data_IF_975852653937
#
_entry.id   IF_975852653937
#
_cell.length_a   1.000
_cell.length_b   1.000
_cell.length_c   1.000
_cell.angle_alpha   90.00
_cell.angle_beta   90.00
_cell.angle_gamma   90.00
#
_symmetry.space_group_name_H-M   'P 1'
#
loop_
_entity.id
_entity.type
_entity.pdbx_description
1 polymer ?
#
# COMPACT_ATOMS: atom_id res chain seq x y z
N UNK A 1 8.41 -10.49 43.29
CA UNK A 1 8.27 -9.15 41.81
C UNK A 1 7.10 -7.80 42.96
N UNK A 2 8.04 -6.92 42.77
CA UNK A 2 7.77 -5.32 43.49
C UNK A 2 7.35 -4.44 42.30
N UNK A 3 7.62 -4.63 41.36
CA UNK A 3 7.41 -3.31 40.23
C UNK A 3 8.04 -4.20 39.07
N UNK A 4 7.13 -3.66 37.68
CA UNK A 4 7.40 -3.71 36.25
C UNK A 4 8.21 -2.02 35.52
N UNK A 5 8.85 -2.19 34.71
CA UNK A 5 8.31 -1.33 33.50
C UNK A 5 8.35 -1.07 32.31
N UNK A 6 7.21 -0.28 32.08
CA UNK A 6 5.99 -0.49 31.05
C UNK A 6 7.16 1.06 29.80
N UNK A 7 7.19 0.65 28.43
CA UNK A 7 7.64 1.41 27.55
C UNK A 7 6.40 1.71 26.60
N UNK A 8 5.85 2.85 26.27
CA UNK A 8 5.16 3.26 25.80
C UNK A 8 4.78 4.90 25.49
N UNK A 9 4.31 5.10 23.99
CA UNK A 9 3.99 6.11 23.57
C UNK A 9 5.67 6.81 23.64
N UNK A 10 6.80 6.40 23.65
CA UNK A 10 7.96 6.73 23.80
C UNK A 10 8.73 7.06 25.00
N UNK A 11 7.93 6.96 26.40
CA UNK A 11 8.06 6.92 27.74
C UNK A 11 8.04 6.01 28.33
N UNK A 12 8.51 6.10 29.78
CA UNK A 12 8.71 4.44 30.51
C UNK A 12 8.00 5.11 31.90
N UNK A 13 6.78 4.10 31.96
CA UNK A 13 6.22 3.90 33.71
C UNK A 13 6.45 2.85 34.30
N UNK A 14 6.23 3.39 35.47
CA UNK A 14 7.44 2.45 36.41
C UNK A 14 5.73 1.78 37.41
N UNK A 15 5.20 0.60 37.01
CA UNK A 15 3.92 -0.30 37.82
C UNK A 15 4.70 -0.76 38.79
N UNK A 16 3.78 -0.34 39.95
CA UNK A 16 4.57 -0.90 41.66
C UNK A 16 3.12 -1.53 41.73
N UNK A 17 3.70 -1.88 43.46
CA UNK A 17 2.14 -2.53 44.03
C UNK A 17 2.31 -4.15 43.23
N UNK A 18 2.38 -4.57 42.21
CA UNK A 18 2.44 -6.26 41.61
C UNK A 18 3.50 -6.71 43.04
N UNK A 19 2.83 -8.09 42.64
CA UNK A 19 2.99 -9.64 43.05
C UNK A 19 2.80 -10.66 42.91
N UNK A 20 3.81 -11.62 42.93
CA UNK A 20 3.30 -13.39 42.04
C UNK A 20 1.99 -13.67 42.19
N UNK A 21 1.07 -13.18 43.04
CA UNK A 21 -0.76 -13.37 43.07
C UNK A 21 -1.38 -12.47 42.25
N UNK A 22 -0.43 -11.29 41.55
CA UNK A 22 -1.28 -10.38 40.56
C UNK A 22 -1.67 -11.31 38.94
N UNK A 23 -2.50 -11.10 38.95
CA UNK A 23 -2.98 -11.31 37.44
C UNK A 23 -2.53 -10.59 36.17
N UNK A 24 -2.58 -11.27 35.18
CA UNK A 24 -1.88 -9.99 33.91
C UNK A 24 -2.95 -9.13 33.58
N UNK A 25 -4.64 -9.06 33.90
CA UNK A 25 -5.42 -8.25 33.68
C UNK A 25 -5.45 -7.33 34.91
N UNK A 26 -4.89 -7.57 36.17
CA UNK A 26 -4.81 -6.76 37.19
C UNK A 26 -3.33 -5.61 36.73
N UNK A 27 -2.68 -6.04 36.16
CA UNK A 27 -1.52 -5.70 35.75
C UNK A 27 -1.96 -4.91 34.66
N UNK A 28 -3.04 -4.96 33.98
CA UNK A 28 -3.16 -4.10 32.41
C UNK A 28 -4.32 -3.28 33.34
N UNK A 29 -5.02 -3.31 34.30
CA UNK A 29 -5.74 -2.20 35.10
C UNK A 29 -4.60 -1.43 35.81
N UNK A 30 -3.83 -1.58 36.26
CA UNK A 30 -2.60 -0.79 36.52
C UNK A 30 -1.89 0.07 35.98
N UNK A 31 -1.35 -0.71 34.62
CA UNK A 31 -1.35 0.26 33.15
C UNK A 31 -2.14 1.63 33.00
N UNK A 32 -3.64 1.05 32.92
CA UNK A 32 -4.61 1.69 32.68
C UNK A 32 -4.51 3.41 33.59
N UNK A 33 -4.27 2.74 34.70
CA UNK A 33 -4.43 4.24 35.71
C UNK A 33 -3.24 5.39 35.26
N UNK A 34 -2.30 4.55 35.15
CA UNK A 34 -1.20 5.77 34.49
C UNK A 34 -1.05 5.86 33.05
N UNK A 35 -1.86 5.41 32.18
CA UNK A 35 -1.64 5.66 30.73
C UNK A 35 -2.65 5.80 29.87
N UNK A 36 -3.73 5.73 30.93
CA UNK A 36 -5.09 5.95 30.23
C UNK A 36 -5.40 4.84 29.18
N UNK A 37 -4.71 3.82 28.27
CA UNK A 37 -4.97 3.11 27.85
C UNK A 37 -5.79 1.78 28.53
N UNK A 38 -6.80 1.56 27.55
CA UNK A 38 -7.84 0.26 28.39
C UNK A 38 -6.90 -0.91 28.21
N UNK A 39 -7.54 -1.93 29.29
CA UNK A 39 -6.50 -3.32 28.69
C UNK A 39 -6.81 -3.94 27.95
N UNK A 40 -8.06 -3.46 27.43
CA UNK A 40 -8.95 -4.57 25.86
C UNK A 40 -7.68 -3.88 24.65
N UNK A 41 -6.95 -2.69 24.42
CA UNK A 41 -6.53 -1.72 24.29
C UNK A 41 -4.73 -2.40 24.27
N UNK A 42 -4.17 -2.85 25.18
CA UNK A 42 -3.08 -3.12 25.62
C UNK A 42 -2.43 -4.40 24.88
N UNK A 43 -1.87 -4.44 24.52
CA UNK A 43 -0.41 -5.37 23.57
C UNK A 43 0.69 -4.88 24.24
N UNK A 44 0.93 -6.30 25.43
CA UNK A 44 2.53 -6.52 26.15
C UNK A 44 3.26 -7.71 25.02
N UNK A 45 4.63 -6.69 24.74
CA UNK A 45 5.02 -7.65 23.65
C UNK A 45 5.41 -8.34 23.59
N UNK A 46 6.37 -8.15 24.88
CA UNK A 46 7.45 -9.05 25.76
C UNK A 46 7.45 -10.01 26.78
N UNK A 47 5.81 -10.07 26.87
CA UNK A 47 5.37 -11.04 28.14
C UNK A 47 5.13 -11.93 27.49
N UNK A 48 5.54 -13.08 27.77
CA UNK A 48 5.25 -14.32 27.14
C UNK A 48 4.96 -15.54 28.11
N UNK A 49 4.18 -16.50 27.79
CA UNK A 49 4.08 -18.30 28.35
C UNK A 49 4.18 -19.15 27.13
N UNK A 50 5.09 -20.03 27.11
CA UNK A 50 5.56 -20.48 26.38
C UNK A 50 5.13 -19.83 24.85
N UNK A 51 6.05 -19.12 24.46
CA UNK A 51 6.03 -18.10 23.09
C UNK A 51 4.57 -17.71 22.97
N UNK A 52 3.75 -17.35 23.26
CA UNK A 52 2.33 -17.07 23.17
C UNK A 52 2.08 -15.77 24.19
N UNK A 53 1.57 -15.07 24.06
CA UNK A 53 0.98 -13.93 24.77
C UNK A 53 0.23 -14.61 26.05
N UNK A 54 0.74 -14.15 27.49
CA UNK A 54 -0.66 -15.14 28.16
C UNK A 54 -2.00 -14.30 28.52
N UNK A 55 -2.92 -15.26 28.74
CA UNK A 55 -4.07 -15.28 28.84
C UNK A 55 -4.37 -14.28 30.05
N UNK A 56 -5.24 -13.45 30.41
CA UNK A 56 -5.54 -12.35 31.73
C UNK A 56 -5.80 -12.91 32.97
N UNK A 57 -6.49 -14.11 32.52
CA UNK A 57 -5.92 -15.10 34.19
C UNK A 57 -5.24 -15.48 34.52
N UNK A 58 -4.16 -15.39 34.13
CA UNK A 58 -2.67 -15.83 34.31
C UNK A 58 -2.02 -15.00 35.13
N UNK A 59 -1.47 -15.81 36.49
CA UNK A 59 -0.59 -15.20 37.44
C UNK A 59 0.91 -14.44 37.14
N UNK A 60 1.17 -12.98 37.42
CA UNK A 60 2.53 -12.65 37.13
C UNK A 60 3.79 -14.08 37.56
N UNK A 61 3.29 -14.91 38.48
CA UNK A 61 4.41 -15.84 39.41
C UNK A 61 4.44 -17.33 38.28
N UNK A 62 3.59 -16.98 37.45
CA UNK A 62 4.11 -17.92 35.93
C UNK A 62 4.60 -17.20 35.32
N UNK A 63 5.04 -16.35 35.24
CA UNK A 63 5.60 -15.95 33.83
C UNK A 63 6.98 -15.84 34.02
N UNK A 64 8.17 -16.13 33.29
CA UNK A 64 9.05 -15.87 33.18
C UNK A 64 10.02 -14.37 33.30
N UNK A 65 8.87 -13.39 33.72
CA UNK A 65 9.55 -12.06 33.89
C UNK A 65 10.17 -12.06 35.92
N UNK A 66 11.10 -11.01 35.67
CA UNK A 66 12.51 -10.49 36.83
C UNK A 66 11.79 -9.07 37.37
N UNK A 67 11.40 -9.11 38.82
CA UNK A 67 11.66 -7.78 39.43
C UNK A 67 11.99 -6.52 38.02
N UNK A 68 11.65 -5.31 38.02
CA UNK A 68 12.18 -4.42 37.11
C UNK A 68 12.39 -4.77 36.07
N UNK A 69 12.01 -5.52 35.38
CA UNK A 69 11.48 -6.06 33.49
C UNK A 69 11.09 -4.75 32.90
N UNK A 70 11.87 -4.93 31.77
CA UNK A 70 10.79 -3.52 30.78
C UNK A 70 10.17 -4.18 29.83
N UNK A 71 8.97 -3.71 29.56
CA UNK A 71 8.00 -4.30 28.65
C UNK A 71 7.37 -3.35 27.78
N UNK A 72 7.46 -3.88 26.04
CA UNK A 72 7.04 -2.80 26.01
C UNK A 72 4.93 -2.97 25.39
N UNK A 73 5.05 -1.87 25.77
CA UNK A 73 3.38 -2.09 25.54
C UNK A 73 2.93 -1.19 23.92
N UNK A 74 1.97 -1.78 23.25
CA UNK A 74 1.03 -1.11 22.61
C UNK A 74 -0.18 -0.89 22.91
N UNK A 75 -0.41 0.33 22.51
CA UNK A 75 -1.90 0.41 22.86
C UNK A 75 -2.31 2.09 22.44
N UNK A 76 -3.44 2.05 22.26
CA UNK A 76 -3.87 3.98 22.11
C UNK A 76 -4.98 4.08 22.77
N UNK A 77 -5.03 5.56 23.16
CA UNK A 77 -6.24 6.29 23.81
C UNK A 77 -7.65 6.41 23.06
N UNK A 78 -8.52 6.62 24.18
CA UNK A 78 -10.17 6.62 23.39
C UNK A 78 -10.28 7.56 22.91
N UNK A 79 -9.34 8.80 23.21
CA UNK A 79 -9.51 10.17 22.44
C UNK A 79 -8.97 10.32 21.23
N UNK A 80 -7.53 9.62 21.07
CA UNK A 80 -6.95 9.26 19.86
C UNK A 80 -7.63 8.91 19.05
N UNK A 81 -8.24 7.60 18.91
CA UNK A 81 -9.37 6.93 18.58
C UNK A 81 -10.77 7.46 17.85
N UNK A 82 -11.34 8.57 18.92
CA UNK A 82 -12.41 8.99 18.22
C UNK A 82 -12.14 10.35 17.66
N UNK A 83 -11.29 11.03 17.70
CA UNK A 83 -10.62 11.89 16.70
C UNK A 83 -10.35 11.07 15.38
N UNK A 84 -9.56 9.75 15.22
CA UNK A 84 -9.70 9.39 13.99
C UNK A 84 -10.96 8.66 13.71
N UNK A 85 -12.00 8.92 14.10
CA UNK A 85 -13.33 8.07 13.67
C UNK A 85 -13.99 9.33 13.48
N UNK A 86 -14.31 10.39 13.70
CA UNK A 86 -15.02 11.62 13.28
C UNK A 86 -14.56 11.85 12.37
N UNK A 87 -14.99 11.92 10.73
CA UNK A 87 -14.38 12.58 9.73
C UNK A 87 -14.67 14.16 9.55
N UNK A 88 -12.95 14.38 9.68
CA UNK A 88 -13.49 16.18 10.01
C UNK A 88 -13.95 16.82 8.78
N UNK A 89 -14.79 17.80 9.00
CA UNK A 89 -16.08 18.10 8.10
C UNK A 89 -15.05 19.29 7.07
N UNK A 90 -13.77 19.23 7.48
CA UNK A 90 -12.81 20.46 6.30
C UNK A 90 -11.61 19.41 5.39
N UNK A 91 -12.27 18.40 4.94
CA UNK A 91 -11.31 17.90 4.23
C UNK A 91 -10.37 18.51 2.98
N UNK A 92 -8.82 18.60 3.85
CA UNK A 92 -7.87 19.17 3.47
C UNK A 92 -8.11 18.99 1.71
N UNK A 93 -8.05 20.15 1.09
CA UNK A 93 -7.67 20.07 -0.15
C UNK A 93 -6.65 18.98 -1.09
N UNK A 94 -7.37 18.09 -1.79
CA UNK A 94 -6.43 16.88 -1.71
C UNK A 94 -5.41 17.57 -3.29
N UNK A 95 -4.48 18.06 -2.70
CA UNK A 95 -3.42 18.76 -3.48
C UNK A 95 -2.86 17.54 -4.00
N UNK A 96 -3.09 17.58 -5.69
CA UNK A 96 -2.09 16.68 -6.29
C UNK A 96 -0.63 17.03 -6.39
N UNK A 97 -0.19 16.55 -5.72
CA UNK A 97 1.71 15.83 -5.34
C UNK A 97 2.10 15.64 -6.85
N UNK A 98 1.67 15.57 -7.89
CA UNK A 98 2.59 15.50 -9.13
C UNK A 98 2.98 16.59 -9.95
N UNK A 99 2.41 18.07 -9.27
CA UNK A 99 2.82 19.24 -10.20
C UNK A 99 4.41 19.94 -9.76
N UNK A 100 4.92 19.35 -10.42
CA UNK A 100 6.34 19.82 -9.93
C UNK A 100 6.49 20.34 -11.23
N UNK A 101 6.68 21.68 -11.15
CA UNK A 101 6.67 22.67 -12.29
C UNK A 101 8.52 23.09 -11.90
N UNK A 102 9.31 22.65 -12.17
CA UNK A 102 10.46 22.52 -12.28
C UNK A 102 11.08 22.37 -13.64
N UNK A 103 11.76 23.06 -14.48
CA UNK A 103 12.39 22.97 -15.60
C UNK A 103 13.61 21.78 -16.17
N UNK A 104 13.62 20.81 -14.93
CA UNK A 104 14.48 19.77 -15.91
C UNK A 104 14.05 19.00 -16.46
N UNK A 105 14.74 18.20 -17.19
CA UNK A 105 14.14 17.52 -18.23
C UNK A 105 13.07 16.28 -17.16
N UNK A 106 11.92 16.47 -17.78
CA UNK A 106 10.60 15.43 -16.74
C UNK A 106 11.28 14.27 -16.74
N UNK A 107 11.25 13.85 -14.97
CA UNK A 107 11.02 12.60 -14.98
C UNK A 107 11.08 11.30 -16.19
N UNK A 108 10.06 11.59 -16.62
CA UNK A 108 9.38 10.33 -17.51
C UNK A 108 10.68 10.39 -19.16
N UNK A 109 11.54 11.67 -19.14
CA UNK A 109 12.19 11.88 -20.75
C UNK A 109 13.92 11.47 -20.07
N UNK A 110 13.67 10.70 -18.76
CA UNK A 110 15.49 11.10 -18.35
C UNK A 110 15.97 9.62 -19.11
N UNK A 111 17.12 9.85 -20.12
CA UNK A 111 17.66 8.70 -20.30
C UNK A 111 17.69 7.10 -19.65
N UNK A 112 18.06 7.27 -18.35
CA UNK A 112 18.64 6.25 -17.73
C UNK A 112 16.97 5.59 -17.53
N UNK A 113 15.72 6.43 -17.04
CA UNK A 113 14.51 5.80 -17.05
C UNK A 113 13.91 5.77 -18.35
N UNK A 114 14.31 5.51 -19.15
CA UNK A 114 14.05 5.32 -20.95
C UNK A 114 14.87 3.89 -21.04
N UNK A 115 15.96 3.58 -20.65
CA UNK A 115 16.50 2.50 -20.74
C UNK A 115 16.27 1.53 -19.65
N UNK A 116 15.65 2.05 -18.39
CA UNK A 116 14.88 1.33 -17.75
C UNK A 116 13.47 0.18 -18.13
N UNK A 117 12.97 1.53 -18.78
CA UNK A 117 11.68 0.73 -19.62
C UNK A 117 11.78 0.46 -20.41
N UNK A 118 13.01 0.62 -21.27
CA UNK A 118 13.22 -0.41 -22.20
C UNK A 118 13.76 -2.22 -21.89
N UNK A 119 14.80 -1.92 -20.94
CA UNK A 119 14.92 -2.74 -20.71
C UNK A 119 13.27 -4.10 -20.09
N UNK A 120 12.91 -3.58 -19.13
CA UNK A 120 11.66 -4.20 -18.81
C UNK A 120 10.65 -4.43 -20.14
N UNK A 121 10.79 -4.13 -21.08
CA UNK A 121 10.20 -4.07 -22.40
C UNK A 121 11.05 -5.83 -22.68
N UNK A 122 11.79 -5.83 -22.99
CA UNK A 122 12.67 -7.08 -23.15
C UNK A 122 12.51 -8.42 -22.54
N UNK A 123 12.65 -7.84 -20.93
CA UNK A 123 12.85 -8.68 -20.07
C UNK A 123 11.62 -9.83 -19.16
N UNK A 124 10.46 -8.42 -18.84
CA UNK A 124 9.52 -8.74 -18.54
C UNK A 124 8.20 -9.89 -19.54
N UNK A 125 7.26 -10.86 -19.11
CA UNK A 125 6.57 -11.57 -19.46
C UNK A 125 5.18 -11.39 -19.05
N UNK A 126 4.63 -10.90 -20.03
CA UNK A 126 3.23 -10.18 -19.84
C UNK A 126 2.24 -11.43 -20.13
N UNK A 127 1.63 -12.40 -19.06
CA UNK A 127 0.50 -13.58 -19.38
C UNK A 127 -0.69 -12.81 -20.08
N UNK A 128 -1.03 -12.62 -21.10
CA UNK A 128 -2.19 -12.33 -21.33
C UNK A 128 -3.45 -13.85 -21.08
N UNK A 129 -4.33 -13.23 -20.28
CA UNK A 129 -5.70 -14.15 -19.88
C UNK A 129 -6.80 -14.04 -20.20
N UNK A 130 -6.94 -12.74 -21.35
CA UNK A 130 -8.42 -12.40 -22.44
C UNK A 130 -7.36 -11.67 -23.81
N UNK A 131 -8.17 -12.42 -24.51
CA UNK A 131 -7.39 -11.20 -25.52
C UNK A 131 -8.24 -9.73 -25.99
N UNK A 132 -7.20 -9.01 -26.31
CA UNK A 132 -7.81 -7.63 -26.46
C UNK A 132 -8.75 -7.93 -27.82
N UNK A 133 -9.51 -6.61 -27.38
CA UNK A 133 -10.59 -6.48 -28.20
C UNK A 133 -10.65 -5.54 -29.27
N UNK A 134 -11.04 -5.56 -30.45
CA UNK A 134 -10.57 -4.24 -31.81
C UNK A 134 -11.34 -3.15 -31.37
N UNK A 135 -10.86 -2.15 -31.41
CA UNK A 135 -11.31 -0.50 -30.79
C UNK A 135 -11.48 -0.08 -30.20
N UNK A 136 -10.87 -1.33 -28.73
CA UNK A 136 -11.14 -0.52 -27.31
C UNK A 136 -9.81 0.00 -26.85
N UNK A 137 -10.06 0.82 -26.25
CA UNK A 137 -8.99 1.50 -25.62
C UNK A 137 -8.61 0.23 -23.87
N UNK A 138 -7.37 0.82 -23.53
CA UNK A 138 -6.89 0.18 -22.22
C UNK A 138 -7.21 0.76 -21.16
N UNK A 139 -7.87 0.18 -19.91
CA UNK A 139 -7.87 1.19 -18.44
C UNK A 139 -7.02 0.25 -17.22
N UNK A 140 -5.81 1.07 -17.19
CA UNK A 140 -4.97 -0.13 -15.87
C UNK A 140 -5.40 0.64 -14.96
N UNK A 141 -5.93 -0.19 -14.31
CA UNK A 141 -6.16 -0.03 -12.64
C UNK A 141 -5.15 -0.57 -11.65
N UNK A 142 -4.93 0.38 -10.15
CA UNK A 142 -4.25 -0.77 -8.84
C UNK A 142 -5.82 -1.34 -8.14
N UNK A 143 -5.04 -1.74 -7.06
CA UNK A 143 -6.15 -2.71 -6.49
C UNK A 143 -5.90 -1.44 -4.93
N UNK A 144 -5.10 -1.60 -4.36
CA UNK A 144 -5.17 -1.29 -3.29
C UNK A 144 -5.74 0.57 -2.64
N UNK A 145 -6.58 0.30 -1.75
CA UNK A 145 -6.84 1.87 -2.09
C UNK A 145 -7.36 2.31 -3.68
N UNK A 146 -7.29 1.45 -4.55
CA UNK A 146 -8.48 1.68 -5.29
C UNK A 146 -9.41 0.98 -5.89
N UNK A 147 -9.80 -0.47 -5.91
CA UNK A 147 -10.65 -1.54 -5.78
C UNK A 147 -11.25 -1.96 -4.94
N UNK A 148 -10.29 -1.71 -3.24
CA UNK A 148 -10.55 -2.48 -2.25
C UNK A 148 -9.80 -1.92 -1.23
N UNK A 149 -10.37 -1.57 0.31
CA UNK A 149 -9.50 -1.35 1.28
C UNK A 149 -8.93 -2.63 1.84
N UNK A 150 -6.92 -2.75 1.72
CA UNK A 150 -6.66 -3.39 2.53
C UNK A 150 -6.02 -3.19 3.85
N UNK A 151 -6.65 -2.00 4.20
CA UNK A 151 -6.63 -1.70 5.53
C UNK A 151 -7.13 -2.15 7.00
N UNK A 152 -8.35 -2.00 6.25
CA UNK A 152 -9.24 -2.43 7.34
C UNK A 152 -9.77 -3.85 8.02
N UNK A 153 -9.75 -4.85 8.97
CA UNK A 153 -10.26 -5.59 8.90
C UNK A 153 -11.64 -5.84 9.05
N UNK A 154 -11.92 -6.57 7.63
CA UNK A 154 -13.36 -6.71 7.71
C UNK A 154 -13.98 -8.57 7.56
N UNK A 155 -14.76 -8.54 8.12
CA UNK A 155 -15.30 -10.05 8.74
C UNK A 155 -15.71 -10.88 7.29
N UNK A 156 -15.89 -10.38 6.43
CA UNK A 156 -16.21 -10.83 4.87
C UNK A 156 -15.17 -9.53 3.36
N UNK A 157 -14.55 -10.16 3.04
CA UNK A 157 -14.55 -9.34 1.88
C UNK A 157 -14.96 -8.54 1.03
N UNK A 158 -16.83 -8.70 1.08
CA UNK A 158 -17.25 -7.71 0.14
C UNK A 158 -17.43 -6.55 1.32
N UNK A 159 -17.14 -6.55 2.36
CA UNK A 159 -17.22 -5.17 3.26
C UNK A 159 -15.89 -4.49 2.66
N UNK A 160 -14.78 -5.06 2.38
CA UNK A 160 -13.62 -4.26 2.00
C UNK A 160 -13.38 -3.82 0.78
N UNK A 161 -14.52 -4.22 -0.27
CA UNK A 161 -14.73 -3.97 -1.90
C UNK A 161 -15.22 -2.46 -2.03
N UNK A 162 -14.35 -1.98 -2.85
CA UNK A 162 -14.96 -0.59 -3.21
C UNK A 162 -16.93 -0.57 -3.50
N UNK A 163 -17.40 0.38 -3.22
CA UNK A 163 -18.91 0.44 -3.40
C UNK A 163 -18.81 0.51 -4.81
N UNK A 164 -20.01 -0.18 -5.99
CA UNK A 164 -20.18 -0.25 -7.35
C UNK A 164 -19.09 -0.89 -8.24
N UNK A 165 -18.04 -1.57 -7.21
CA UNK A 165 -16.63 -2.07 -8.10
C UNK A 165 -17.27 -3.01 -9.48
N UNK A 166 -18.34 -3.82 -9.13
CA UNK A 166 -18.45 -4.32 -10.20
C UNK A 166 -19.22 -3.50 -11.36
N UNK A 167 -20.23 -2.45 -10.80
CA UNK A 167 -20.67 -2.23 -11.83
C UNK A 167 -20.22 -1.45 -12.61
N UNK A 168 -18.90 -0.46 -12.05
CA UNK A 168 -17.67 0.01 -12.75
C UNK A 168 -17.61 -0.65 -13.60
N UNK A 169 -16.75 -1.94 -13.05
CA UNK A 169 -16.25 -3.00 -14.55
C UNK A 169 -16.53 -3.11 -15.62
N UNK A 170 -18.41 -3.88 -15.04
CA UNK A 170 -19.17 -3.83 -15.87
C UNK A 170 -18.98 -2.69 -17.55
N UNK A 171 -19.37 -1.74 -16.77
CA UNK A 171 -19.15 -0.46 -17.53
C UNK A 171 -18.30 -0.21 -18.37
N UNK A 172 -16.83 0.13 -17.26
CA UNK A 172 -15.79 -0.20 -18.13
C UNK A 172 -15.19 -0.73 -19.29
N UNK A 173 -15.94 -2.10 -18.78
CA UNK A 173 -15.36 -2.86 -20.19
C UNK A 173 -16.28 -2.54 -21.18
N UNK A 174 -17.41 -1.98 -21.47
CA UNK A 174 -18.09 -1.66 -22.57
C UNK A 174 -16.69 -1.02 -23.49
N UNK A 175 -16.16 0.04 -23.55
CA UNK A 175 -15.43 1.06 -23.75
C UNK A 175 -13.74 0.32 -23.69
N UNK A 176 -13.26 0.12 -22.42
CA UNK A 176 -12.02 -0.09 -22.37
C UNK A 176 -11.31 -1.94 -21.87
N UNK A 177 -10.29 -2.27 -22.69
CA UNK A 177 -9.85 -3.65 -22.36
C UNK A 177 -9.37 -3.06 -20.76
N UNK A 178 -9.32 -4.25 -19.79
CA UNK A 178 -9.20 -3.85 -18.42
C UNK A 178 -7.82 -4.35 -17.47
N UNK A 179 -6.62 -3.79 -17.75
CA UNK A 179 -5.22 -4.88 -16.68
C UNK A 179 -5.39 -3.98 -15.63
N UNK A 180 -4.97 -5.08 -14.66
CA UNK A 180 -4.53 -5.01 -13.13
C UNK A 180 -3.26 -4.28 -13.18
N UNK A 181 -2.92 -3.59 -12.35
CA UNK A 181 -1.40 -3.39 -11.61
C UNK A 181 -0.85 -2.66 -10.38
N UNK A 182 -0.71 -4.06 -9.86
CA UNK A 182 -0.23 -3.62 -8.10
C UNK A 182 0.79 -3.75 -7.76
N UNK A 183 1.55 -2.94 -7.19
CA UNK A 183 3.05 -3.23 -6.41
C UNK A 183 2.98 -4.16 -5.00
N UNK A 184 2.11 -5.16 -5.65
CA UNK A 184 2.65 -6.47 -5.09
C UNK A 184 2.60 -7.75 -5.82
N UNK A 185 2.99 -9.16 -5.03
CA UNK A 185 3.43 -9.89 -6.06
C UNK A 185 2.56 -10.94 -6.86
N UNK A 186 2.52 -11.15 -8.17
CA UNK A 186 1.53 -11.79 -8.76
C UNK A 186 0.60 -12.35 -8.04
N UNK A 187 1.08 -13.46 -6.48
CA UNK A 187 0.45 -14.28 -6.11
C UNK A 187 -1.01 -13.32 -4.97
N UNK A 188 -0.87 -12.41 -4.90
CA UNK A 188 -1.37 -11.65 -4.09
C UNK A 188 -2.57 -10.97 -4.97
N UNK A 189 -2.07 -10.47 -6.40
CA UNK A 189 -3.08 -9.94 -7.03
C UNK A 189 -4.08 -11.01 -7.37
N UNK A 190 -3.79 -12.31 -7.64
CA UNK A 190 -4.66 -13.14 -8.29
C UNK A 190 -5.65 -13.79 -7.10
N UNK A 191 -5.15 -13.84 -5.88
CA UNK A 191 -5.60 -14.23 -4.41
C UNK A 191 -6.84 -12.45 -4.11
N UNK A 192 -6.19 -11.42 -4.59
CA UNK A 192 -7.05 -10.28 -4.40
C UNK A 192 -8.48 -10.08 -5.38
N UNK A 193 -7.65 -10.34 -6.82
CA UNK A 193 -8.82 -10.44 -7.77
C UNK A 193 -9.86 -11.61 -7.51
N UNK A 194 -9.64 -12.69 -7.21
CA UNK A 194 -10.86 -14.20 -6.97
C UNK A 194 -11.23 -13.57 -5.37
N UNK A 195 -10.22 -12.87 -4.18
CA UNK A 195 -11.22 -12.85 -3.06
C UNK A 195 -12.58 -11.72 -3.61
N UNK A 196 -12.09 -10.80 -4.38
CA UNK A 196 -12.91 -9.92 -5.03
C UNK A 196 -14.15 -10.22 -6.00
N UNK A 197 -14.52 -11.48 -6.37
CA UNK A 197 -14.75 -12.10 -7.38
C UNK A 197 -14.70 -11.51 -8.85
N UNK A 198 -13.78 -10.84 -9.15
CA UNK A 198 -13.05 -9.82 -10.30
C UNK A 198 -12.67 -11.27 -11.56
N UNK A 199 -12.00 -12.17 -10.92
CA UNK A 199 -11.15 -13.02 -11.77
C UNK A 199 -11.94 -13.82 -12.77
N UNK A 200 -13.11 -14.22 -12.46
CA UNK A 200 -13.80 -14.87 -13.36
C UNK A 200 -15.13 -14.26 -13.35
N UNK A 201 -15.30 -13.17 -13.77
CA UNK A 201 -16.83 -12.43 -13.43
C UNK A 201 -17.32 -12.65 -14.76
N UNK A 202 -18.83 -12.93 -14.93
CA UNK A 202 -19.30 -13.42 -16.23
C UNK A 202 -19.69 -11.88 -17.33
N UNK A 203 -19.92 -11.11 -16.93
CA UNK A 203 -19.97 -9.58 -17.30
C UNK A 203 -18.92 -8.85 -17.59
N UNK A 204 -18.19 -9.15 -17.54
CA UNK A 204 -16.53 -8.80 -17.52
C UNK A 204 -15.43 -9.49 -17.97
N UNK A 205 -14.27 -9.23 -18.46
CA UNK A 205 -13.02 -9.69 -18.25
C UNK A 205 -11.85 -8.95 -18.13
N UNK A 206 -10.72 -9.30 -17.53
CA UNK A 206 -9.53 -9.01 -17.64
C UNK A 206 -8.48 -8.99 -18.04
N UNK A 207 -7.59 -8.82 -18.87
CA UNK A 207 -6.99 -8.80 -20.21
C UNK A 207 -5.41 -9.25 -19.38
N UNK A 208 -5.03 -8.67 -18.62
CA UNK A 208 -3.58 -9.21 -18.30
C UNK A 208 -3.43 -9.08 -16.57
N UNK A 209 -2.58 -8.83 -16.26
CA UNK A 209 -1.86 -8.44 -14.91
C UNK A 209 -0.51 -7.85 -14.57
N UNK A 210 -0.05 -7.16 -14.06
CA UNK A 210 1.15 -6.64 -13.95
C UNK A 210 1.35 -6.65 -12.61
N UNK A 211 2.63 -6.91 -11.61
CA UNK A 211 3.07 -7.25 -10.43
C UNK A 211 4.66 -6.36 -10.11
N UNK A 212 4.95 -5.64 -9.20
CA UNK A 212 5.84 -5.50 -8.51
C UNK A 212 7.23 -5.39 -9.06
N UNK A 213 7.30 -6.79 -10.10
CA UNK A 213 8.29 -6.62 -10.71
C UNK A 213 8.22 -6.02 -12.12
N UNK A 214 7.61 -5.28 -12.56
CA UNK A 214 7.30 -4.46 -13.66
C UNK A 214 7.53 -2.99 -13.33
N UNK A 215 7.21 -2.81 -12.22
CA UNK A 215 7.91 -1.33 -11.95
C UNK A 215 9.53 -0.89 -12.43
N UNK A 216 9.61 0.15 -12.17
CA UNK A 216 11.01 0.69 -12.33
C UNK A 216 11.27 1.65 -11.27
N UNK A 217 12.40 1.73 -10.82
CA UNK A 217 12.68 2.65 -9.61
C UNK A 217 13.36 3.80 -10.37
N UNK A 218 12.65 5.09 -9.73
CA UNK A 218 13.07 6.35 -10.40
C UNK A 218 13.84 7.37 -9.25
N UNK A 219 14.40 8.30 -9.98
CA UNK A 219 14.96 8.86 -9.10
C UNK A 219 14.54 10.75 -8.99
N UNK A 220 13.40 11.29 -8.00
CA UNK A 220 13.04 12.43 -7.99
C UNK A 220 13.70 13.21 -7.41
N UNK A 221 13.35 15.05 -7.71
CA UNK A 221 13.72 15.54 -6.68
C UNK A 221 13.33 15.72 -5.63
N UNK A 222 12.08 15.70 -5.25
CA UNK A 222 10.95 15.75 -4.05
C UNK A 222 11.31 14.58 -3.30
N UNK A 223 10.80 13.55 -3.58
CA UNK A 223 10.58 12.18 -3.20
C UNK A 223 12.26 11.26 -2.84
N UNK A 224 13.34 11.61 -3.34
CA UNK A 224 14.11 10.92 -3.72
C UNK A 224 14.05 9.57 -5.12
N UNK A 225 14.52 8.28 -4.41
CA UNK A 225 13.89 7.38 -5.53
C UNK A 225 12.85 6.53 -5.04
N UNK A 226 11.74 6.30 -5.66
CA UNK A 226 10.30 5.86 -6.13
C UNK A 226 10.36 5.07 -6.91
N UNK A 227 9.61 4.55 -6.62
CA UNK A 227 8.79 2.76 -7.32
C UNK A 227 7.38 3.41 -8.29
N UNK A 228 7.79 3.33 -9.14
CA UNK A 228 6.65 3.53 -10.37
C UNK A 228 6.27 3.05 -11.58
N UNK A 229 4.81 2.60 -12.09
CA UNK A 229 4.31 1.77 -13.21
C UNK A 229 4.51 2.48 -14.13
N UNK A 230 5.50 2.00 -14.75
CA UNK A 230 5.95 2.86 -15.99
C UNK A 230 4.72 2.17 -17.13
N UNK A 231 4.00 3.19 -17.59
CA UNK A 231 2.83 2.78 -19.06
C UNK A 231 3.52 2.57 -19.98
N UNK A 232 4.85 2.74 -20.14
CA UNK A 232 5.77 2.69 -21.66
C UNK A 232 5.95 1.34 -21.74
N UNK A 233 5.98 0.55 -20.59
CA UNK A 233 6.08 -0.69 -20.66
C UNK A 233 5.05 -1.75 -21.17
N UNK A 234 3.78 -1.45 -21.21
CA UNK A 234 3.07 -2.11 -22.05
C UNK A 234 2.80 -1.39 -23.25
N UNK A 235 3.14 -0.49 -23.31
CA UNK A 235 2.98 0.32 -24.67
C UNK A 235 3.82 -0.26 -25.86
N UNK A 236 5.37 -0.42 -25.44
CA UNK A 236 6.19 -1.25 -26.04
C UNK A 236 6.20 -2.81 -26.40
N UNK A 237 5.59 -3.19 -24.93
CA UNK A 237 4.81 -4.70 -25.52
C UNK A 237 3.61 -5.21 -26.37
N UNK A 238 2.64 -3.82 -26.14
CA UNK A 238 2.30 -4.15 -26.73
C UNK A 238 1.60 -3.19 -28.04
N UNK A 239 2.35 -2.75 -29.44
CA UNK A 239 2.28 -1.14 -29.77
C UNK A 239 1.06 -1.27 -30.95
N UNK A 240 0.47 -2.22 -31.21
CA UNK A 240 -0.57 -2.78 -32.18
C UNK A 240 -1.91 -2.67 -31.32
N UNK A 241 -2.10 -2.78 -30.52
CA UNK A 241 -3.25 -2.81 -29.54
C UNK A 241 -3.93 -1.78 -29.06
N UNK A 242 -3.72 -0.54 -28.77
CA UNK A 242 -4.37 0.76 -28.45
C UNK A 242 -3.79 1.72 -29.21
N UNK A 243 -3.81 2.21 -30.99
CA UNK A 243 -3.75 3.10 -31.32
C UNK A 243 -4.49 4.35 -30.86
N UNK A 244 -4.19 5.05 -29.96
CA UNK A 244 -4.94 6.39 -30.30
C UNK A 244 -3.79 6.58 -30.60
N UNK A 245 -3.70 8.29 -30.78
CA UNK A 245 -2.36 9.06 -31.12
C UNK A 245 -1.48 9.15 -30.02
N UNK A 246 -0.24 8.37 -29.89
CA UNK A 246 0.46 8.51 -28.68
C UNK A 246 1.51 9.51 -29.13
N UNK A 247 1.50 10.47 -28.69
CA UNK A 247 2.29 11.55 -28.41
C UNK A 247 3.64 10.86 -28.30
N UNK A 248 3.87 10.18 -27.47
CA UNK A 248 5.28 9.65 -26.49
C UNK A 248 5.91 8.11 -27.74
N UNK A 249 5.23 8.01 -28.55
CA UNK A 249 6.22 6.68 -29.29
C UNK A 249 6.83 7.57 -30.55
N UNK A 250 6.49 8.85 -30.89
CA UNK A 250 6.60 8.74 -32.63
C UNK A 250 7.44 10.26 -32.67
N UNK A 251 7.87 10.64 -31.53
CA UNK A 251 9.19 12.44 -31.51
C UNK A 251 10.09 11.87 -31.12
N UNK A 252 11.12 11.12 -32.63
CA UNK A 252 12.58 11.52 -32.03
C UNK A 252 13.17 12.92 -31.57
N UNK A 253 13.84 12.37 -30.46
CA UNK A 253 14.47 14.03 -30.40
C UNK A 253 14.82 14.84 -31.34
N UNK A 254 13.95 16.20 -31.29
CA UNK A 254 14.26 17.10 -32.24
C UNK A 254 15.64 17.50 -32.25
N UNK A 255 16.80 17.46 -32.84
CA UNK A 255 17.75 18.28 -32.71
C UNK A 255 17.83 19.34 -32.09
N UNK A 256 18.39 19.24 -30.49
CA UNK A 256 18.65 20.89 -30.55
C UNK A 256 18.91 21.59 -31.60
N UNK A 257 18.22 23.46 -31.58
CA UNK A 257 19.34 23.73 -32.57
C UNK A 257 20.19 24.60 -31.84
N UNK A 258 21.44 23.96 -32.05
CA UNK A 258 22.86 24.78 -32.51
C UNK A 258 23.43 24.61 -33.24
N UNK A 259 23.91 25.30 -34.94
CA UNK A 259 24.30 25.67 -35.19
C UNK A 259 24.71 27.38 -35.47
N UNK A 260 25.80 28.02 -34.39
CA UNK A 260 25.85 29.53 -35.15
C UNK A 260 26.52 29.01 -36.13
N UNK A 261 25.25 30.25 -36.96
CA UNK A 261 25.95 30.47 -38.64
C UNK A 261 26.78 30.94 -38.27
N UNK A 262 28.27 30.42 -38.71
CA UNK A 262 29.44 31.37 -39.39
C UNK A 262 29.02 32.15 -40.49
N UNK A 263 29.00 33.32 -40.82
CA UNK A 263 29.12 33.93 -42.33
C UNK A 263 29.51 34.78 -42.21
N UNK A 264 30.09 35.63 -43.04
CA UNK A 264 31.54 35.74 -43.79
C UNK A 264 32.32 36.52 -43.33
#
# INVERSE_FOLDING_TARGET
MEYLIIKWGGKEYRIEGISGETSVLQLKQLIQEQTEVRPERQKLLNLKLNGKPPGDEILLSSLPTKNGAKIMMMGSLEKDILASLTPPSNLPYVRNDLDDTDEETAVEFRPENLAKVQHRIEKCDIQIRNAFRPGKKLLVLDIDYTLFDHRSTGETARFLMRPYLHEFLTSAFKDYDIAIWSATSLKWIKEKMRLLGCDAHTDYKLAFFMDCRHMISVHTQKYGVVEVKPLGVIWGKFPTVHQGEHHYARRPPTKLPHEPSKRP
#
